data_IF_060583364688
#
_entry.id   IF_060583364688
#
_cell.length_a   1.000
_cell.length_b   1.000
_cell.length_c   1.000
_cell.angle_alpha   90.00
_cell.angle_beta   90.00
_cell.angle_gamma   90.00
#
_symmetry.space_group_name_H-M   'P 1'
#
loop_
_entity.id
_entity.type
_entity.pdbx_description
1 polymer ?
#
# COMPACT_ATOMS: atom_id res chain seq x y z
N UNK A 1 -4.10 13.04 4.02
CA UNK A 1 -4.02 13.74 3.98
C UNK A 1 -4.47 14.71 2.58
N UNK A 2 -4.33 14.29 1.42
CA UNK A 2 -5.46 14.84 0.38
C UNK A 2 -6.36 14.50 0.45
N UNK A 3 -7.19 14.31 1.42
CA UNK A 3 -8.44 14.14 1.38
C UNK A 3 -9.63 13.17 1.17
N UNK A 4 -9.00 12.61 0.52
CA UNK A 4 -9.13 11.11 -0.14
C UNK A 4 -9.80 9.81 0.74
N UNK A 5 -10.91 9.64 0.93
CA UNK A 5 -11.54 8.88 1.84
C UNK A 5 -11.12 6.87 2.03
N UNK A 6 -10.57 6.78 3.22
CA UNK A 6 -9.95 5.54 3.15
C UNK A 6 -10.08 4.79 2.34
N UNK A 7 -11.84 4.55 2.24
CA UNK A 7 -12.73 3.31 1.86
C UNK A 7 -12.72 3.27 0.24
N UNK A 8 -12.24 4.74 -0.66
CA UNK A 8 -12.18 5.00 -1.62
C UNK A 8 -10.79 4.01 -1.96
N UNK A 9 -9.36 4.45 -1.44
CA UNK A 9 -8.14 4.01 -1.24
C UNK A 9 -8.32 1.95 -1.24
N UNK A 10 -9.48 2.34 -0.78
CA UNK A 10 -9.12 0.81 -0.13
C UNK A 10 -9.80 0.06 -1.75
N UNK A 11 -10.88 0.01 -1.96
CA UNK A 11 -12.06 -0.41 -3.00
C UNK A 11 -10.84 0.36 -4.62
N UNK A 12 -10.08 0.71 -4.71
CA UNK A 12 -9.20 0.91 -5.79
C UNK A 12 -8.51 -0.30 -5.93
N UNK A 13 -7.65 -0.98 -4.85
CA UNK A 13 -6.87 -1.71 -5.19
C UNK A 13 -7.00 -3.43 -5.35
N UNK A 14 -8.16 -3.86 -4.93
CA UNK A 14 -8.93 -5.24 -5.02
C UNK A 14 -9.57 -5.02 -6.46
N UNK A 15 -9.93 -3.92 -6.70
CA UNK A 15 -10.15 -3.50 -8.31
C UNK A 15 -9.01 -3.68 -9.64
N UNK A 16 -7.34 -2.90 -8.66
CA UNK A 16 -6.63 -3.54 -9.42
C UNK A 16 -5.74 -4.77 -8.92
N UNK A 17 -6.53 -5.92 -8.25
CA UNK A 17 -5.79 -7.42 -8.62
C UNK A 17 -5.24 -7.51 -7.25
N UNK A 18 -5.29 -6.61 -6.16
CA UNK A 18 -4.48 -7.04 -4.83
C UNK A 18 -5.55 -7.41 -3.60
N UNK A 19 -4.79 -8.41 -2.96
CA UNK A 19 -6.18 -9.00 -2.17
C UNK A 19 -6.52 -8.12 -1.11
N UNK A 20 -5.71 -7.26 -1.01
CA UNK A 20 -6.02 -6.30 0.18
C UNK A 20 -5.60 -4.98 0.01
N UNK A 21 -6.57 -3.65 0.14
CA UNK A 21 -5.89 -2.28 0.66
C UNK A 21 -5.21 -2.35 0.98
N UNK A 22 -3.99 -0.96 0.78
CA UNK A 22 -2.77 -1.05 1.85
C UNK A 22 -3.67 -0.48 3.38
N UNK A 23 -4.26 0.70 3.34
CA UNK A 23 -5.16 1.14 4.77
C UNK A 23 -5.39 -0.21 5.71
N UNK A 24 -5.87 -1.02 5.13
CA UNK A 24 -6.84 -2.12 5.99
C UNK A 24 -5.65 -2.74 6.42
N UNK A 25 -4.15 -3.28 5.61
CA UNK A 25 -3.08 -4.09 5.61
C UNK A 25 -2.43 -3.07 6.67
N UNK A 26 -2.12 -1.94 6.96
CA UNK A 26 -1.53 -0.96 7.75
C UNK A 26 -2.12 -0.98 9.45
N UNK A 27 -3.75 -1.14 9.14
CA UNK A 27 -4.37 -1.24 10.29
C UNK A 27 -4.69 -3.03 10.75
N UNK A 28 -4.50 -3.84 9.91
CA UNK A 28 -3.80 -5.42 10.50
C UNK A 28 -2.48 -5.35 11.21
N UNK A 29 -1.78 -4.79 10.57
CA UNK A 29 -0.14 -5.00 10.83
C UNK A 29 -0.11 -4.25 12.28
N UNK A 30 -0.59 -2.91 11.99
CA UNK A 30 -0.46 -1.67 13.21
C UNK A 30 0.11 -0.73 12.65
N UNK A 31 -0.37 0.71 13.12
CA UNK A 31 0.38 1.59 12.72
C UNK A 31 1.22 2.69 13.34
N UNK A 32 1.51 1.68 14.58
CA UNK A 32 2.86 1.97 15.11
C UNK A 32 3.65 1.37 14.73
N UNK A 33 3.89 -0.23 14.16
CA UNK A 33 4.88 -0.08 13.19
C UNK A 33 5.23 -0.24 12.10
N UNK A 34 4.13 0.60 11.25
CA UNK A 34 4.38 1.11 10.36
C UNK A 34 4.95 2.16 10.35
N UNK A 35 4.51 3.25 11.29
CA UNK A 35 5.06 4.28 11.39
C UNK A 35 6.99 4.68 11.48
N UNK A 36 7.33 2.81 12.36
CA UNK A 36 8.66 2.85 13.05
C UNK A 36 9.19 2.37 11.98
N UNK A 37 8.38 1.67 10.97
CA UNK A 37 9.26 0.92 10.19
C UNK A 37 9.56 2.37 8.89
N UNK A 38 8.48 2.87 8.69
CA UNK A 38 8.35 4.41 8.11
C UNK A 38 9.52 5.43 8.32
N UNK A 39 10.27 5.35 9.71
CA UNK A 39 10.76 6.50 10.16
C UNK A 39 12.48 5.83 9.87
N UNK A 40 12.61 4.38 10.22
CA UNK A 40 13.83 4.11 9.49
C UNK A 40 14.15 4.16 8.05
N UNK A 41 13.03 3.82 7.43
CA UNK A 41 13.21 3.23 5.90
C UNK A 41 13.57 4.71 4.80
N UNK A 42 12.64 5.87 5.65
CA UNK A 42 12.01 6.82 4.48
C UNK A 42 13.18 8.03 4.18
N UNK A 43 14.56 7.22 4.15
CA UNK A 43 15.95 8.90 4.65
C UNK A 43 15.34 10.03 4.69
N UNK A 44 14.21 10.02 5.74
CA UNK A 44 14.24 11.77 6.53
C UNK A 44 12.83 12.04 6.00
N UNK A 45 12.43 11.47 5.25
CA UNK A 45 10.70 11.79 4.45
C UNK A 45 9.77 11.55 5.59
N UNK A 46 9.04 12.84 6.09
CA UNK A 46 7.95 12.82 7.17
C UNK A 46 6.74 11.85 6.85
N UNK A 47 6.36 11.32 8.33
CA UNK A 47 5.39 10.53 8.00
C UNK A 47 3.89 11.42 7.78
N UNK A 48 3.24 10.85 7.14
CA UNK A 48 1.72 11.51 6.77
C UNK A 48 1.48 11.87 8.44
N UNK A 49 0.35 13.11 8.15
CA UNK A 49 0.06 13.81 9.52
C UNK A 49 -0.67 12.58 10.20
N UNK A 50 -1.96 12.16 8.82
CA UNK A 50 -3.06 11.53 9.51
C UNK A 50 -2.65 10.00 10.48
N UNK A 51 -1.57 9.47 10.03
CA UNK A 51 -0.69 8.78 10.53
C UNK A 51 -0.07 8.64 12.03
N UNK A 52 0.61 9.89 12.09
CA UNK A 52 1.53 10.81 13.29
C UNK A 52 0.70 10.98 14.32
N UNK A 53 -1.24 11.03 13.91
CA UNK A 53 -1.88 11.69 14.81
C UNK A 53 -2.97 10.60 15.38
N UNK A 54 -2.88 9.25 14.52
CA UNK A 54 -3.54 8.29 14.78
C UNK A 54 -2.59 7.72 16.13
N UNK A 55 -1.31 7.49 15.52
CA UNK A 55 -0.26 6.93 16.69
C UNK A 55 -0.13 7.44 18.00
N UNK A 56 -0.28 8.98 17.86
CA UNK A 56 -0.15 9.59 18.92
C UNK A 56 -1.35 9.82 19.80
N UNK A 57 -2.57 9.12 19.30
CA UNK A 57 -3.52 8.80 20.01
C UNK A 57 -4.22 7.49 20.60
N UNK A 58 -2.73 6.52 20.26
CA UNK A 58 -3.19 5.25 20.41
C UNK A 58 -4.09 4.39 19.84
N UNK A 59 -4.72 4.99 18.13
CA UNK A 59 -5.56 4.53 17.54
C UNK A 59 -4.23 3.26 16.32
N UNK A 60 -3.90 2.25 16.84
CA UNK A 60 -3.17 1.28 16.19
C UNK A 60 -3.60 0.35 15.56
N UNK A 61 -5.03 0.39 14.74
CA UNK A 61 -5.31 -0.63 13.83
C UNK A 61 -5.92 -1.70 14.26
N UNK A 62 -6.22 -2.45 14.05
CA UNK A 62 -7.29 -3.87 14.58
C UNK A 62 -6.50 -4.33 16.25
N UNK A 63 -5.52 -4.28 16.45
CA UNK A 63 -4.98 -4.27 17.85
C UNK A 63 -5.53 -3.89 19.41
N UNK A 64 -5.86 -2.62 18.55
CA UNK A 64 -6.50 -1.43 19.19
C UNK A 64 -8.12 -1.50 19.25
N UNK A 65 -8.63 -2.22 18.45
CA UNK A 65 -10.16 -1.59 17.94
C UNK A 65 -10.48 -0.50 17.01
N UNK A 66 -9.19 0.14 16.64
CA UNK A 66 -9.23 1.32 16.21
C UNK A 66 -8.34 1.69 15.59
N UNK A 67 -7.67 2.25 14.20
CA UNK A 67 -7.24 2.57 13.49
C UNK A 67 -7.50 3.71 12.26
N UNK A 68 -7.50 3.41 11.22
CA UNK A 68 -8.05 3.72 10.24
C UNK A 68 -9.11 3.47 9.89
N UNK A 69 -9.92 2.44 10.24
CA UNK A 69 -10.89 1.81 10.44
C UNK A 69 -11.84 1.86 11.56
N UNK A 70 -12.83 1.37 12.30
CA UNK A 70 -12.90 0.84 13.36
C UNK A 70 -13.23 -0.54 13.56
N UNK A 71 -12.29 -1.17 14.59
CA UNK A 71 -12.45 -2.82 14.06
C UNK A 71 -13.21 -3.42 14.91
N UNK A 72 -13.90 -3.90 14.40
CA UNK A 72 -15.19 -5.18 15.54
C UNK A 72 -15.14 -6.51 15.40
N UNK A 73 -15.12 -7.02 15.92
CA UNK A 73 -14.64 -8.51 15.80
C UNK A 73 -14.07 -9.09 14.63
N UNK A 74 -12.64 -8.53 14.74
CA UNK A 74 -11.69 -8.97 14.02
C UNK A 74 -12.06 -8.01 12.17
N UNK A 75 -12.56 -8.00 12.09
CA UNK A 75 -13.55 -7.47 10.94
C UNK A 75 -13.43 -5.32 10.80
N UNK A 76 -12.87 -5.07 9.43
CA UNK A 76 -13.35 -3.42 10.06
C UNK A 76 -14.92 -3.15 9.29
N UNK A 77 -14.79 -2.16 10.02
CA UNK A 77 -16.17 -1.30 10.12
C UNK A 77 -15.95 -0.56 8.78
N UNK A 78 -16.53 -0.62 7.52
CA UNK A 78 -15.72 0.12 6.28
C UNK A 78 -17.51 1.03 5.31
N UNK A 79 -17.23 2.38 5.68
CA UNK A 79 -17.77 3.15 4.91
C UNK A 79 -18.24 2.60 3.64
N UNK A 80 -18.82 3.58 2.55
CA UNK A 80 -19.29 3.16 1.41
C UNK A 80 -18.14 4.23 0.78
N UNK A 81 -17.54 3.63 -0.17
CA UNK A 81 -16.54 4.39 -0.57
C UNK A 81 -17.15 5.28 -1.69
N UNK A 82 -16.62 6.59 -1.85
CA UNK A 82 -16.90 7.24 -2.52
C UNK A 82 -15.93 6.93 -4.32
N UNK A 83 -17.23 7.75 -5.21
CA UNK A 83 -15.97 6.90 -6.65
C UNK A 83 -14.91 7.24 -6.66
N UNK A 84 -14.57 6.06 -6.96
CA UNK A 84 -12.65 5.96 -7.44
C UNK A 84 -12.83 6.64 -8.81
N UNK A 85 -11.66 7.07 -8.71
CA UNK A 85 -11.29 7.84 -9.51
C UNK A 85 -10.13 6.98 -10.32
N UNK A 86 -10.73 7.00 -12.04
CA UNK A 86 -9.63 6.80 -12.87
C UNK A 86 -8.05 6.92 -12.45
N UNK A 87 -6.78 5.99 -12.18
CA UNK A 87 -5.62 6.38 -12.37
C UNK A 87 -5.16 6.54 -10.89
N UNK A 88 -6.50 6.16 -9.67
CA UNK A 88 -5.80 6.11 -8.64
C UNK A 88 -4.86 4.96 -7.86
N UNK A 89 -5.51 3.72 -8.33
CA UNK A 89 -4.65 2.52 -8.26
C UNK A 89 -3.14 2.37 -8.80
N UNK A 90 -3.02 3.10 -10.20
CA UNK A 90 -1.98 3.32 -10.83
C UNK A 90 -1.16 4.04 -10.17
N UNK A 91 -1.60 5.34 -9.27
CA UNK A 91 -0.65 6.18 -8.38
C UNK A 91 -0.37 6.09 -7.25
N UNK A 92 -1.15 4.74 -6.80
CA UNK A 92 -0.64 4.34 -5.63
C UNK A 92 0.40 2.90 -5.63
N UNK A 93 0.38 2.08 -6.87
CA UNK A 93 1.55 1.29 -7.20
C UNK A 93 2.93 1.80 -8.01
N UNK A 94 2.75 3.08 -8.46
CA UNK A 94 3.63 3.75 -8.97
C UNK A 94 4.84 3.81 -8.37
N UNK A 95 5.03 4.08 -6.92
CA UNK A 95 6.31 4.44 -5.93
C UNK A 95 6.80 2.77 -5.88
N UNK A 96 6.24 1.66 -5.69
CA UNK A 96 6.21 0.66 -5.74
C UNK A 96 7.18 -0.11 -6.91
N UNK A 97 6.68 0.06 -7.99
CA UNK A 97 7.10 -0.08 -9.82
C UNK A 97 8.66 0.56 -9.62
N UNK A 98 8.43 2.00 -9.54
CA UNK A 98 9.80 2.83 -9.70
C UNK A 98 10.79 2.33 -8.18
N UNK A 99 10.44 1.78 -7.29
CA UNK A 99 11.49 1.32 -6.18
C UNK A 99 11.82 0.05 -7.05
N UNK A 100 11.09 -0.83 -7.11
CA UNK A 100 11.40 -2.02 -7.75
C UNK A 100 12.38 -1.97 -8.87
N UNK A 101 12.30 -1.39 -9.83
CA UNK A 101 13.40 -0.81 -10.86
C UNK A 101 14.48 -0.57 -10.65
N UNK A 102 14.39 0.87 -9.59
CA UNK A 102 16.10 1.01 -9.12
C UNK A 102 16.59 -0.07 -8.28
N UNK A 103 15.96 -0.67 -7.47
CA UNK A 103 16.48 -2.36 -6.87
C UNK A 103 17.31 -3.32 -7.88
N UNK A 104 16.75 -3.27 -9.02
CA UNK A 104 17.25 -4.48 -10.07
C UNK A 104 18.45 -3.20 -10.44
N UNK A 105 18.41 -2.17 -10.86
CA UNK A 105 19.39 -1.31 -11.88
C UNK A 105 20.42 -0.84 -10.61
N UNK A 106 20.03 -1.05 -9.21
CA UNK A 106 21.55 -0.88 -8.46
C UNK A 106 22.29 -2.09 -8.05
N UNK A 107 21.94 -3.49 -8.77
CA UNK A 107 22.38 -4.67 -8.95
C UNK A 107 21.62 -5.71 -7.29
N UNK A 108 21.01 -4.73 -6.63
CA UNK A 108 20.28 -5.22 -5.10
C UNK A 108 19.63 -6.91 -5.82
N UNK A 109 19.09 -6.61 -7.14
CA UNK A 109 17.93 -8.31 -7.49
C UNK A 109 18.73 -8.19 -8.58
N UNK A 110 18.97 -9.75 -8.42
CA UNK A 110 19.72 -10.20 -9.49
C UNK A 110 19.24 -9.77 -11.27
N UNK A 111 17.83 -10.29 -11.31
CA UNK A 111 17.27 -9.57 -12.74
C UNK A 111 15.81 -9.54 -12.11
N UNK A 112 14.89 -9.02 -13.02
CA UNK A 112 13.22 -8.57 -13.40
C UNK A 112 12.80 -9.81 -12.49
N UNK A 113 12.62 -10.73 -13.13
CA UNK A 113 11.77 -11.68 -13.11
C UNK A 113 11.74 -12.28 -11.75
N UNK A 114 12.73 -12.15 -11.01
CA UNK A 114 12.99 -12.35 -9.43
C UNK A 114 12.50 -11.33 -8.65
N UNK A 115 12.94 -10.26 -9.09
CA UNK A 115 11.99 -8.88 -8.43
C UNK A 115 10.64 -8.98 -8.58
N UNK A 116 9.93 -9.30 -9.53
CA UNK A 116 8.32 -9.16 -9.82
C UNK A 116 8.00 -10.38 -9.18
N UNK A 117 8.46 -11.71 -9.18
CA UNK A 117 8.03 -12.95 -8.44
C UNK A 117 8.08 -12.49 -6.46
N UNK A 118 9.16 -11.87 -6.55
CA UNK A 118 9.35 -11.73 -4.80
C UNK A 118 8.24 -10.62 -4.47
N UNK A 119 8.18 -9.52 -5.13
CA UNK A 119 6.66 -8.28 -5.51
C UNK A 119 5.53 -8.88 -4.73
N UNK A 120 5.01 -9.84 -6.05
CA UNK A 120 3.50 -10.61 -6.28
C UNK A 120 3.56 -11.47 -4.61
N UNK A 121 4.93 -12.57 -4.49
CA UNK A 121 4.61 -13.27 -3.14
C UNK A 121 4.88 -12.54 -1.89
N UNK A 122 5.31 -11.90 -2.35
CA UNK A 122 5.79 -10.94 -0.56
C UNK A 122 4.79 -9.75 -0.21
N UNK A 123 4.48 -9.27 -1.14
CA UNK A 123 3.18 -7.77 -1.12
C UNK A 123 1.88 -7.76 -1.43
N UNK A 124 1.88 -9.30 -2.21
CA UNK A 124 0.65 -9.42 -2.79
C UNK A 124 0.22 -8.65 -4.23
N UNK A 125 0.84 -8.20 -4.65
CA UNK A 125 0.96 -7.51 -6.09
C UNK A 125 -0.21 -8.58 -7.03
N UNK A 126 -0.80 -7.67 -7.53
CA UNK A 126 -1.62 -8.66 -8.62
C UNK A 126 -1.47 -9.62 -9.68
N UNK A 127 -1.18 -10.74 -9.30
CA UNK A 127 -0.51 -11.55 -9.96
C UNK A 127 -0.59 -11.77 -11.72
N UNK A 128 -1.83 -11.22 -12.08
CA UNK A 128 -2.38 -11.63 -13.48
C UNK A 128 -1.65 -10.37 -14.16
N UNK A 129 -0.75 -9.69 -13.63
CA UNK A 129 0.34 -8.32 -14.56
C UNK A 129 0.97 -8.70 -14.53
N UNK A 130 1.83 -10.22 -14.25
CA UNK A 130 3.41 -10.53 -14.08
C UNK A 130 4.17 -9.68 -13.21
N UNK A 131 3.41 -9.20 -12.67
CA UNK A 131 4.90 -8.22 -11.59
C UNK A 131 4.93 -6.64 -11.43
N UNK A 132 5.24 -5.59 -11.07
CA UNK A 132 5.13 -4.70 -10.99
C UNK A 132 6.66 -4.40 -12.24
N UNK A 133 7.60 -5.06 -12.69
CA UNK A 133 8.31 -4.32 -13.92
C UNK A 133 7.29 -5.06 -15.01
N UNK A 134 6.64 -5.99 -15.11
CA UNK A 134 6.25 -6.66 -16.58
C UNK A 134 4.33 -5.81 -16.74
N UNK A 135 4.24 -5.07 -15.40
CA UNK A 135 3.32 -4.01 -15.78
C UNK A 135 3.67 -2.87 -16.38
N UNK A 136 5.35 -2.14 -16.04
CA UNK A 136 5.35 -1.07 -15.95
C UNK A 136 5.58 -1.14 -17.57
N UNK A 137 6.25 -2.32 -18.73
CA UNK A 137 6.63 -2.30 -19.71
C UNK A 137 4.61 -2.30 -20.45
N UNK A 138 4.07 -2.84 -20.14
CA UNK A 138 2.76 -2.97 -20.67
C UNK A 138 2.09 -1.23 -20.77
N UNK A 139 2.11 -0.50 -19.66
CA UNK A 139 1.92 0.78 -19.69
C UNK A 139 2.50 1.28 -20.42
N UNK A 140 3.96 1.56 -20.39
CA UNK A 140 4.58 2.35 -21.02
C UNK A 140 4.52 2.39 -22.61
N UNK A 141 4.01 1.47 -22.92
CA UNK A 141 3.75 0.71 -24.17
C UNK A 141 2.17 0.76 -25.00
N UNK A 142 1.86 1.90 -24.52
CA UNK A 142 -0.36 2.51 -24.83
C UNK A 142 0.15 3.63 -25.00
#
# INVERSE_FOLDING_TARGET
DEGIAPETIHEAMPAFGMPMGPIELADTVGLDIAYAAGKQLAAGAEPPRCLTERVGRNDLGKKTGKGFYAWANGKPAKAAAERVEPGLAERLVTPLVERTQALVADGIVADADLADAGVIFGTGFAPFTGGPLQYSREFVSG
#
